data_IF_749041971127
#
_entry.id   IF_749041971127
#
_cell.length_a   1.000
_cell.length_b   1.000
_cell.length_c   1.000
_cell.angle_alpha   90.00
_cell.angle_beta   90.00
_cell.angle_gamma   90.00
#
_symmetry.space_group_name_H-M   'P 1'
#
loop_
_entity.id
_entity.type
_entity.pdbx_description
1 polymer ?
#
# COMPACT_ATOMS: atom_id res chain seq x y z
N UNK A 1 -11.55 4.89 20.44
CA UNK A 1 -10.92 4.14 19.43
C UNK A 1 -11.49 4.04 17.39
N UNK A 2 -10.42 4.57 16.75
CA UNK A 2 -10.54 4.62 15.36
C UNK A 2 -11.36 3.13 14.92
N UNK A 3 -11.61 3.78 13.91
CA UNK A 3 -12.41 2.01 13.13
C UNK A 3 -11.57 1.44 12.39
N UNK A 4 -11.28 -0.24 12.65
CA UNK A 4 -10.32 -0.79 11.96
C UNK A 4 -11.00 -1.20 10.55
N UNK A 5 -10.32 -0.84 9.55
CA UNK A 5 -10.22 -1.65 8.26
C UNK A 5 -9.30 -2.94 7.96
N UNK A 6 -10.03 -3.37 6.93
CA UNK A 6 -9.54 -4.45 6.50
C UNK A 6 -9.05 -4.23 5.02
N UNK A 7 -7.73 -4.67 4.99
CA UNK A 7 -7.00 -4.59 3.74
C UNK A 7 -6.49 -5.73 2.83
N UNK A 8 -7.12 -6.12 1.78
CA UNK A 8 -6.97 -7.18 0.76
C UNK A 8 -5.68 -6.47 -0.16
N UNK A 9 -4.59 -7.68 -0.03
CA UNK A 9 -3.18 -7.64 -0.84
C UNK A 9 -3.09 -8.92 -1.75
N UNK A 10 -3.53 -9.67 -1.78
CA UNK A 10 -3.89 -11.04 -2.37
C UNK A 10 -3.44 -10.46 -4.13
N UNK A 11 -3.70 -9.72 -4.36
CA UNK A 11 -3.70 -9.39 -6.45
C UNK A 11 -2.02 -8.65 -6.57
N UNK A 12 -1.66 -8.06 -5.38
CA UNK A 12 -0.08 -7.78 -5.37
C UNK A 12 0.94 -8.63 -4.70
N UNK A 13 0.74 -9.12 -3.48
CA UNK A 13 1.31 -9.68 -2.52
C UNK A 13 1.34 -11.53 -3.10
N UNK A 14 0.52 -11.96 -3.29
CA UNK A 14 0.27 -13.71 -4.05
C UNK A 14 1.20 -13.18 -5.44
N UNK A 15 1.16 -12.36 -5.88
CA UNK A 15 1.76 -12.59 -7.41
C UNK A 15 3.43 -12.36 -6.97
N UNK A 16 4.38 -12.21 -6.19
CA UNK A 16 5.62 -13.08 -6.05
C UNK A 16 5.42 -14.09 -6.18
N UNK A 17 4.73 -15.77 -6.09
CA UNK A 17 4.64 -16.94 -6.92
C UNK A 17 4.29 -16.84 -7.95
N UNK A 18 3.81 -16.16 -9.10
CA UNK A 18 3.52 -16.22 -10.63
C UNK A 18 3.96 -14.88 -11.14
N UNK A 19 5.03 -14.35 -10.71
CA UNK A 19 4.98 -13.40 -11.08
C UNK A 19 4.09 -11.91 -11.88
N UNK A 20 2.92 -12.57 -10.61
CA UNK A 20 2.05 -11.28 -10.98
C UNK A 20 0.49 -11.69 -12.17
N UNK A 21 0.98 -12.76 -13.17
CA UNK A 21 0.16 -13.56 -13.87
C UNK A 21 -1.08 -14.46 -13.62
N UNK A 22 -1.39 -14.01 -13.46
CA UNK A 22 -3.04 -14.09 -12.55
C UNK A 22 -4.05 -14.51 -13.91
N UNK A 23 -4.30 -14.26 -14.92
CA UNK A 23 -5.13 -13.84 -16.03
C UNK A 23 -5.79 -13.44 -15.95
N UNK A 24 -6.51 -12.63 -16.77
CA UNK A 24 -7.90 -11.19 -16.43
C UNK A 24 -8.63 -11.97 -15.65
N UNK A 25 -9.48 -12.96 -16.27
CA UNK A 25 -10.73 -13.57 -15.74
C UNK A 25 -10.14 -13.36 -14.49
N UNK A 26 -9.49 -13.90 -13.86
CA UNK A 26 -8.92 -14.01 -12.62
C UNK A 26 -8.84 -12.80 -11.62
N UNK A 27 -8.03 -11.78 -12.25
CA UNK A 27 -7.96 -11.12 -11.70
C UNK A 27 -9.09 -10.35 -11.44
N UNK A 28 -10.29 -10.27 -12.33
CA UNK A 28 -11.88 -9.51 -12.37
C UNK A 28 -12.30 -10.58 -11.19
N UNK A 29 -12.38 -12.04 -11.25
CA UNK A 29 -12.99 -12.60 -10.55
C UNK A 29 -12.68 -12.50 -8.78
N UNK A 30 -11.34 -12.65 -8.55
CA UNK A 30 -10.93 -12.10 -7.26
C UNK A 30 -11.23 -10.97 -6.87
N UNK A 31 -11.40 -9.61 -7.51
CA UNK A 31 -12.01 -8.32 -7.35
C UNK A 31 -13.33 -8.03 -6.94
N UNK A 32 -13.66 -9.02 -7.82
CA UNK A 32 -15.30 -9.01 -7.46
C UNK A 32 -15.73 -9.03 -6.19
N UNK A 33 -15.42 -11.08 -5.85
CA UNK A 33 -15.48 -11.10 -4.85
C UNK A 33 -14.73 -10.76 -3.10
N UNK A 34 -13.54 -10.12 -3.76
CA UNK A 34 -13.34 -9.25 -2.12
C UNK A 34 -14.46 -7.87 -1.86
N UNK A 35 -14.74 -7.03 -3.56
CA UNK A 35 -16.04 -6.48 -3.08
C UNK A 35 -17.20 -7.32 -2.24
N UNK A 36 -17.62 -8.26 -2.99
CA UNK A 36 -18.46 -8.97 -2.45
C UNK A 36 -18.98 -9.34 -0.92
N UNK A 37 -17.27 -9.61 -0.48
CA UNK A 37 -16.95 -9.75 0.64
C UNK A 37 -16.94 -8.84 1.52
N UNK A 38 -17.42 -7.39 1.31
CA UNK A 38 -17.43 -6.17 1.72
C UNK A 38 -15.85 -5.30 2.57
N UNK A 39 -14.62 -6.42 1.48
CA UNK A 39 -13.08 -5.27 2.14
C UNK A 39 -13.11 -4.03 1.86
N UNK A 40 -12.24 -3.72 2.72
CA UNK A 40 -12.91 -1.95 3.18
C UNK A 40 -11.51 -1.71 1.92
N UNK A 41 -10.77 -2.08 1.60
CA UNK A 41 -9.61 -1.71 1.10
C UNK A 41 -8.93 -2.86 0.34
N UNK A 42 -8.59 -2.44 -1.23
CA UNK A 42 -8.96 -3.63 -2.09
C UNK A 42 -7.75 -3.02 -2.67
N UNK A 43 -6.21 -3.84 -2.31
CA UNK A 43 -4.71 -3.85 -3.38
C UNK A 43 -4.81 -4.58 -4.56
N UNK A 44 -4.96 -3.65 -5.90
CA UNK A 44 -5.12 -4.26 -6.92
C UNK A 44 -4.04 -4.65 -7.85
N UNK A 45 -2.54 -4.63 -7.17
CA UNK A 45 -1.31 -4.85 -7.72
C UNK A 45 -0.75 -3.63 -7.68
N UNK A 46 0.72 -3.48 -8.46
CA UNK A 46 2.10 -2.96 -8.76
C UNK A 46 1.63 -1.61 -9.76
N UNK A 47 2.21 -0.40 -9.85
CA UNK A 47 1.95 0.82 -10.54
C UNK A 47 3.84 0.49 -10.82
N UNK A 48 4.09 0.08 -11.83
CA UNK A 48 5.92 -0.21 -12.30
C UNK A 48 5.84 0.18 -14.01
N UNK A 49 6.53 1.44 -14.24
CA UNK A 49 6.50 1.83 -15.51
C UNK A 49 7.94 1.25 -16.54
N UNK A 50 8.43 0.47 -15.50
CA UNK A 50 9.46 -0.69 -15.87
C UNK A 50 9.12 -1.78 -16.50
N UNK A 51 7.76 -2.22 -16.60
CA UNK A 51 7.42 -3.35 -17.31
C UNK A 51 6.06 -2.76 -18.34
N UNK A 52 6.18 -3.51 -19.71
CA UNK A 52 5.18 -3.47 -20.43
C UNK A 52 3.64 -3.73 -19.61
N UNK A 53 2.38 -3.38 -20.30
CA UNK A 53 1.23 -3.45 -19.90
C UNK A 53 1.07 -4.67 -20.64
N UNK A 54 0.51 -5.64 -20.00
CA UNK A 54 -0.25 -7.26 -19.84
C UNK A 54 -1.32 -6.87 -19.31
N UNK A 55 -2.81 -7.17 -19.85
CA UNK A 55 -3.81 -7.49 -19.45
C UNK A 55 -3.78 -8.75 -18.39
N UNK A 56 -3.19 -9.40 -18.36
CA UNK A 56 -3.19 -10.70 -17.67
C UNK A 56 -2.62 -10.73 -16.61
N UNK A 57 -1.57 -9.62 -15.99
CA UNK A 57 -0.90 -9.28 -14.90
C UNK A 57 -1.08 -8.11 -13.98
N UNK A 58 -1.51 -8.14 -12.89
CA UNK A 58 -1.26 -7.17 -11.44
C UNK A 58 0.00 -6.48 -11.52
N UNK A 59 0.64 -5.83 -12.36
CA UNK A 59 1.51 -5.20 -12.35
C UNK A 59 1.21 -4.10 -13.75
N UNK A 60 0.74 -2.76 -13.68
CA UNK A 60 0.61 -1.74 -14.37
C UNK A 60 1.32 -0.92 -14.73
N UNK A 61 2.17 -0.25 -15.82
CA UNK A 61 2.68 1.39 -16.03
C UNK A 61 2.22 1.98 -15.53
N UNK A 62 1.22 2.39 -15.47
CA UNK A 62 0.38 3.76 -15.58
C UNK A 62 -1.27 3.41 -15.29
N UNK A 63 -1.84 4.52 -14.72
CA UNK A 63 -3.22 4.08 -13.99
C UNK A 63 -4.46 4.14 -15.33
N UNK A 64 -3.77 4.40 -16.54
CA UNK A 64 -4.86 4.08 -17.86
C UNK A 64 -4.54 2.88 -18.22
N UNK A 65 -3.40 1.81 -17.47
CA UNK A 65 -3.78 0.31 -17.17
C UNK A 65 -4.12 0.16 -16.32
N UNK A 66 -4.68 0.64 -15.62
CA UNK A 66 -5.43 0.06 -14.63
C UNK A 66 -6.92 0.38 -14.66
N UNK A 67 -7.28 1.23 -15.36
CA UNK A 67 -8.84 1.76 -16.12
C UNK A 67 -9.09 0.87 -17.19
N UNK A 68 -8.09 0.34 -17.67
CA UNK A 68 -8.08 -0.95 -19.50
C UNK A 68 -8.71 -2.42 -18.19
N UNK A 69 -8.73 -2.87 -17.03
CA UNK A 69 -8.66 -4.34 -16.43
C UNK A 69 -9.61 -3.95 -15.67
N UNK A 70 -9.94 -2.45 -15.03
CA UNK A 70 -11.24 -2.25 -13.68
C UNK A 70 -11.47 -1.51 -14.17
N UNK A 71 -11.69 -0.78 -14.50
CA UNK A 71 -12.73 0.56 -14.85
C UNK A 71 -13.82 0.32 -15.26
N UNK A 72 -14.03 -0.64 -15.26
CA UNK A 72 -15.86 -1.31 -16.04
C UNK A 72 -16.56 -1.66 -14.73
N UNK A 73 -15.85 -2.22 -13.45
CA UNK A 73 -16.02 -2.89 -12.56
C UNK A 73 -16.68 -2.20 -11.39
N UNK A 74 -18.03 -2.79 -11.19
CA UNK A 74 -18.34 -2.34 -9.59
C UNK A 74 -17.31 -2.00 -8.28
N UNK A 75 -16.98 -1.11 -7.74
CA UNK A 75 -15.92 -1.10 -6.49
C UNK A 75 -17.28 -1.29 -5.08
N UNK A 76 -18.55 -1.08 -5.49
CA UNK A 76 -19.53 -0.50 -4.73
C UNK A 76 -18.56 0.34 -3.47
N UNK A 77 -18.48 0.22 -2.24
CA UNK A 77 -17.92 0.96 -0.90
C UNK A 77 -16.57 0.69 -0.34
N UNK A 78 -16.22 -0.16 -1.50
CA UNK A 78 -14.31 -0.28 -1.26
C UNK A 78 -13.26 0.66 -1.80
N UNK A 79 -12.31 0.92 -0.77
CA UNK A 79 -11.63 1.91 -1.29
C UNK A 79 -10.24 0.63 -2.27
N UNK A 80 -10.74 1.36 -3.62
CA UNK A 80 -9.54 0.64 -4.39
C UNK A 80 -8.29 1.33 -4.17
N UNK A 81 -6.50 0.71 -3.84
CA UNK A 81 -5.17 1.21 -4.08
C UNK A 81 -4.58 0.44 -4.91
N UNK A 82 -3.31 0.97 -5.46
CA UNK A 82 -2.60 0.18 -5.70
C UNK A 82 -1.07 0.59 -5.25
N UNK A 83 0.00 -0.57 -5.62
CA UNK A 83 1.37 -0.35 -4.77
C UNK A 83 2.08 0.52 -6.03
N UNK A 84 3.60 1.23 -4.98
CA UNK A 84 4.60 1.83 -5.72
C UNK A 84 5.36 1.51 -4.81
N UNK A 85 7.09 0.84 -5.41
CA UNK A 85 8.24 0.74 -4.80
C UNK A 85 8.67 1.70 -5.16
N UNK A 86 9.29 3.13 -4.57
CA UNK A 86 9.68 4.03 -4.27
C UNK A 86 10.49 4.07 -5.75
N UNK A 87 10.46 4.72 -6.52
CA UNK A 87 11.40 4.97 -7.90
C UNK A 87 10.99 3.81 -8.91
N UNK A 88 9.59 2.92 -9.08
CA UNK A 88 9.31 2.30 -10.18
C UNK A 88 8.15 2.71 -11.02
N UNK A 89 7.57 3.55 -10.56
CA UNK A 89 6.89 4.36 -11.22
C UNK A 89 6.96 6.31 -10.89
N UNK A 90 6.96 7.05 -12.53
CA UNK A 90 7.50 8.08 -12.39
C UNK A 90 6.18 8.89 -12.21
N UNK A 91 5.83 10.25 -11.52
CA UNK A 91 4.64 11.02 -11.34
C UNK A 91 4.03 11.20 -12.82
N UNK A 92 4.70 11.35 -13.92
CA UNK A 92 4.07 11.20 -15.48
C UNK A 92 2.61 10.66 -15.70
N UNK A 93 3.65 8.95 -15.30
CA UNK A 93 2.25 8.17 -15.56
C UNK A 93 0.73 7.83 -14.45
N UNK A 94 0.94 8.75 -13.30
CA UNK A 94 0.08 8.71 -12.68
C UNK A 94 -1.03 9.89 -12.69
N UNK A 95 -1.70 9.65 -13.90
CA UNK A 95 -3.22 10.83 -13.85
C UNK A 95 -4.16 11.51 -12.30
N UNK A 96 -4.56 12.38 -12.46
CA UNK A 96 -4.85 12.76 -11.30
C UNK A 96 -6.29 11.76 -10.44
N UNK A 97 -6.36 11.81 -9.33
CA UNK A 97 -6.76 10.86 -8.71
C UNK A 97 -8.41 10.71 -9.12
N UNK A 98 -9.16 12.03 -9.76
CA UNK A 98 -10.33 12.30 -10.41
C UNK A 98 -10.76 11.68 -11.72
N UNK A 99 -9.43 10.82 -12.54
CA UNK A 99 -9.80 10.47 -13.60
C UNK A 99 -8.81 8.94 -13.88
N UNK A 100 -8.83 8.53 -12.56
CA UNK A 100 -8.19 7.32 -11.93
C UNK A 100 -9.35 6.00 -11.71
N UNK A 101 -9.17 4.43 -11.68
CA UNK A 101 -9.99 3.98 -10.91
C UNK A 101 -9.35 3.97 -9.31
N UNK A 102 -8.14 3.92 -9.21
CA UNK A 102 -8.07 4.32 -7.36
C UNK A 102 -8.31 5.52 -6.98
N UNK A 103 -8.57 5.10 -5.84
CA UNK A 103 -8.40 6.34 -4.61
C UNK A 103 -7.30 6.36 -4.07
N UNK A 104 -6.40 5.92 -3.87
CA UNK A 104 -5.21 5.83 -3.39
C UNK A 104 -4.28 5.05 -3.64
N UNK A 105 -3.02 5.57 -3.26
CA UNK A 105 -1.34 4.76 -4.13
C UNK A 105 -0.68 4.34 -2.63
N UNK A 106 -0.65 3.40 -2.53
CA UNK A 106 0.04 2.94 -1.34
C UNK A 106 1.94 3.06 -1.42
N UNK A 107 2.48 3.87 -1.19
CA UNK A 107 4.30 3.80 -1.36
C UNK A 107 5.35 3.43 -0.55
N UNK A 108 5.55 2.29 -0.93
CA UNK A 108 6.38 1.38 0.04
C UNK A 108 7.90 2.01 -0.41
N UNK A 109 8.82 1.97 0.73
CA UNK A 109 10.00 2.40 0.40
C UNK A 109 10.93 1.92 1.98
N UNK A 110 12.55 1.92 1.22
CA UNK A 110 13.28 1.57 2.28
C UNK A 110 13.69 2.56 3.16
N UNK A 111 14.28 2.56 4.49
CA UNK A 111 14.28 3.70 5.57
C UNK A 111 15.17 4.48 5.27
N UNK A 112 16.42 4.12 4.53
CA UNK A 112 17.26 5.62 4.29
C UNK A 112 16.96 6.61 2.65
N UNK A 113 15.23 5.91 2.19
CA UNK A 113 14.92 6.32 1.50
C UNK A 113 13.76 7.55 1.96
N UNK A 114 13.37 7.35 3.07
CA UNK A 114 12.27 8.00 3.55
C UNK A 114 11.85 9.23 3.28
N UNK A 115 13.16 10.08 3.20
CA UNK A 115 12.75 11.58 3.10
C UNK A 115 12.34 11.70 1.27
N UNK A 116 12.96 11.25 0.81
CA UNK A 116 12.59 11.27 -0.92
C UNK A 116 11.02 10.79 -1.04
N UNK A 117 11.17 9.25 -0.72
CA UNK A 117 10.21 8.98 -0.42
C UNK A 117 8.53 9.72 0.03
N UNK A 118 8.60 10.43 0.94
CA UNK A 118 7.59 11.03 1.96
C UNK A 118 7.24 12.30 1.01
N UNK A 119 8.48 12.65 0.09
CA UNK A 119 8.68 14.15 -0.55
C UNK A 119 7.41 13.48 -1.90
N UNK A 120 7.83 12.46 -1.93
CA UNK A 120 6.80 11.57 -3.69
C UNK A 120 5.89 11.45 -3.11
N UNK A 121 5.64 11.01 -2.04
CA UNK A 121 3.86 10.98 -1.33
C UNK A 121 2.78 12.26 -1.37
N UNK A 122 3.76 13.57 -1.23
CA UNK A 122 3.41 14.76 -1.16
C UNK A 122 2.75 14.89 -2.65
N UNK A 123 3.69 14.60 -3.66
CA UNK A 123 3.47 15.02 -4.55
C UNK A 123 1.80 14.19 -5.26
N UNK A 124 2.14 13.13 -5.18
CA UNK A 124 0.95 11.84 -5.36
C UNK A 124 -0.35 12.15 -4.33
N UNK A 125 -0.46 12.85 -2.97
CA UNK A 125 -1.47 13.38 -2.80
C UNK A 125 -2.16 14.90 -3.25
N UNK A 126 -0.74 15.55 -3.88
CA UNK A 126 -1.78 16.86 -4.74
C UNK A 126 -2.52 16.52 -5.61
N UNK A 127 -2.68 14.84 -6.41
CA UNK A 127 -2.94 14.25 -7.47
C UNK A 127 -4.55 13.74 -7.05
N UNK A 128 -4.85 13.59 -5.30
CA UNK A 128 -6.04 14.46 -4.95
C UNK A 128 -6.30 12.70 -4.16
N UNK A 129 -4.78 11.49 -4.25
CA UNK A 129 -4.87 9.99 -3.66
C UNK A 129 -4.88 10.45 -2.55
N UNK A 130 -5.64 9.29 -1.87
CA UNK A 130 -5.01 8.49 -0.58
C UNK A 130 -3.89 8.33 -0.63
N UNK A 131 -2.61 8.75 0.30
CA UNK A 131 -1.36 7.95 0.39
C UNK A 131 -1.24 7.36 1.44
N UNK A 132 -0.51 5.99 1.21
CA UNK A 132 -0.23 5.08 2.47
C UNK A 132 1.31 5.16 2.06
N UNK A 133 1.76 5.39 3.25
CA UNK A 133 3.31 5.41 3.38
C UNK A 133 3.65 4.08 4.36
N UNK A 134 4.44 3.03 3.44
CA UNK A 134 4.97 1.75 3.93
C UNK A 134 6.31 1.19 4.42
N UNK A 135 6.05 1.40 5.82
CA UNK A 135 7.31 1.11 6.23
C UNK A 135 7.95 -0.27 6.16
N UNK A 136 9.00 -0.19 5.19
CA UNK A 136 10.01 -1.65 5.09
C UNK A 136 10.69 -2.23 5.66
N UNK A 137 10.87 -3.05 6.32
CA UNK A 137 12.08 -3.64 7.92
C UNK A 137 11.88 -2.64 8.59
N UNK A 138 10.86 -2.54 9.42
CA UNK A 138 10.75 -2.04 10.54
C UNK A 138 11.54 -2.02 11.54
N UNK A 139 11.76 -3.37 11.66
CA UNK A 139 12.60 -4.05 12.87
C UNK A 139 13.43 -3.67 12.93
N UNK A 140 14.43 -2.97 11.75
CA UNK A 140 15.28 -2.30 11.30
C UNK A 140 15.79 -0.77 11.76
N UNK A 141 14.82 0.04 12.04
CA UNK A 141 14.99 1.53 12.71
C UNK A 141 15.35 1.61 14.01
N UNK A 142 16.01 2.53 14.12
CA UNK A 142 16.42 2.97 15.61
C UNK A 142 15.15 3.75 16.35
N UNK A 143 15.29 4.01 17.36
CA UNK A 143 14.31 5.09 17.82
C UNK A 143 14.11 6.76 17.32
N UNK A 144 15.65 7.55 16.84
CA UNK A 144 15.82 8.29 16.55
C UNK A 144 15.59 8.17 15.05
N UNK A 145 15.74 7.18 14.07
CA UNK A 145 15.37 7.18 13.04
C UNK A 145 13.51 7.36 12.50
N UNK A 146 13.43 6.85 13.28
CA UNK A 146 11.39 6.26 13.69
C UNK A 146 10.91 7.58 13.76
N UNK A 147 11.23 8.76 14.63
CA UNK A 147 11.25 9.64 15.09
C UNK A 147 11.44 11.01 14.38
N UNK A 148 12.28 10.55 13.16
CA UNK A 148 12.66 11.24 12.24
C UNK A 148 11.55 11.02 10.99
N UNK A 149 11.37 9.88 11.00
CA UNK A 149 10.03 9.42 9.72
C UNK A 149 8.71 9.72 10.24
N UNK A 150 8.85 9.89 11.19
CA UNK A 150 7.48 10.38 11.83
C UNK A 150 7.32 12.00 11.47
N UNK A 151 8.25 13.13 12.09
CA UNK A 151 8.13 14.27 11.58
C UNK A 151 8.02 14.41 10.31
N UNK A 152 8.76 14.07 9.31
CA UNK A 152 8.25 13.85 7.91
C UNK A 152 7.18 13.51 8.02
N UNK A 153 6.60 12.34 8.40
CA UNK A 153 5.06 12.19 8.04
C UNK A 153 4.22 12.81 8.80
N UNK A 154 4.35 13.89 9.28
CA UNK A 154 3.43 15.04 10.13
C UNK A 154 3.29 16.14 9.18
N UNK A 155 4.40 16.13 8.64
CA UNK A 155 4.70 17.18 7.30
C UNK A 155 3.83 17.09 6.00
N UNK A 156 3.72 15.50 5.72
CA UNK A 156 3.09 14.98 4.45
C UNK A 156 1.88 14.96 5.34
N UNK A 157 1.43 14.46 6.02
CA UNK A 157 0.23 13.96 6.38
C UNK A 157 -0.50 13.01 5.31
N UNK A 158 0.30 11.76 5.47
CA UNK A 158 -0.50 10.52 4.50
C UNK A 158 -1.72 9.91 4.86
N UNK A 159 -2.43 9.53 4.32
CA UNK A 159 -3.78 8.88 4.55
C UNK A 159 -3.33 7.72 5.96
N UNK A 160 -2.55 7.13 5.57
CA UNK A 160 -1.36 6.38 6.73
C UNK A 160 -0.90 6.08 6.69
N UNK A 161 0.33 5.59 7.42
CA UNK A 161 1.76 4.82 8.02
C UNK A 161 1.51 3.57 8.31
N UNK A 162 2.04 3.26 7.50
CA UNK A 162 1.67 1.35 7.83
C UNK A 162 3.31 0.85 8.18
N UNK A 163 3.56 -0.16 9.31
CA UNK A 163 4.38 -0.90 9.96
C UNK A 163 3.95 -2.37 8.90
N UNK A 164 5.35 -2.50 8.02
CA UNK A 164 5.41 -4.07 7.21
C UNK A 164 6.53 -4.53 8.13
N UNK A 165 5.98 -5.99 8.38
CA UNK A 165 6.74 -7.04 9.35
C UNK A 165 7.05 -7.90 7.81
N UNK A 166 8.63 -7.14 6.95
CA UNK A 166 8.87 -7.45 6.01
C UNK A 166 9.27 -9.37 6.09
N UNK A 167 9.85 -9.15 6.68
CA UNK A 167 11.19 -10.74 7.29
C UNK A 167 9.94 -11.89 7.83
N UNK A 168 8.76 -11.16 8.58
CA UNK A 168 8.28 -12.40 9.53
C UNK A 168 8.45 -12.24 10.64
N UNK A 169 9.78 -11.26 11.39
CA UNK A 169 10.18 -11.43 12.47
C UNK A 169 9.50 -10.26 13.90
N UNK A 170 8.61 -9.83 13.52
CA UNK A 170 8.10 -8.75 14.24
C UNK A 170 7.63 -9.26 15.69
N UNK A 171 8.08 -10.02 16.57
CA UNK A 171 7.05 -10.42 17.99
C UNK A 171 6.28 -8.98 18.68
N UNK A 172 5.37 -9.18 18.86
CA UNK A 172 4.70 -8.98 20.37
C UNK A 172 4.72 -7.47 20.88
N UNK A 173 6.37 -7.89 21.56
CA UNK A 173 6.86 -6.22 21.89
C UNK A 173 7.44 -5.29 20.69
N UNK A 174 7.91 -6.08 20.00
CA UNK A 174 8.39 -5.02 18.71
C UNK A 174 7.31 -4.11 18.21
N UNK A 175 5.87 -4.59 18.13
CA UNK A 175 4.94 -4.52 17.20
C UNK A 175 4.19 -3.88 18.44
N UNK A 176 4.74 -4.20 19.73
CA UNK A 176 3.88 -3.14 20.71
C UNK A 176 4.81 -1.09 20.45
N UNK A 177 6.09 -1.52 20.49
CA UNK A 177 7.23 -0.67 20.76
C UNK A 177 6.65 0.35 19.49
N UNK A 178 6.49 -0.19 18.70
CA UNK A 178 6.54 0.95 17.47
C UNK A 178 5.52 1.04 17.15
N UNK A 179 4.51 0.22 17.16
CA UNK A 179 3.04 1.15 17.49
C UNK A 179 2.54 2.30 18.46
N UNK A 180 3.19 2.00 19.92
CA UNK A 180 3.20 2.99 20.53
C UNK A 180 3.68 4.19 20.08
N UNK A 181 5.68 4.00 19.64
CA UNK A 181 6.00 5.06 19.48
C UNK A 181 4.77 5.92 17.84
N UNK A 182 4.50 5.45 17.07
CA UNK A 182 3.60 6.21 15.63
C UNK A 182 2.39 6.55 16.54
N UNK A 183 1.55 5.15 17.45
CA UNK A 183 0.06 6.22 18.12
C UNK A 183 0.72 7.65 19.16
N UNK A 184 1.80 7.54 19.42
CA UNK A 184 2.11 8.55 20.46
C UNK A 184 2.14 10.31 20.04
N UNK A 185 3.00 10.31 19.11
CA UNK A 185 4.07 10.80 17.96
C UNK A 185 3.19 11.66 16.79
N UNK A 186 2.61 10.32 15.54
CA UNK A 186 1.51 10.82 14.84
C UNK A 186 0.98 12.10 15.02
N UNK A 187 0.20 12.86 13.71
CA UNK A 187 -0.64 13.12 13.87
C UNK A 187 -1.80 12.92 13.85
N UNK A 188 -3.19 13.02 14.92
CA UNK A 188 -4.39 12.58 15.35
C UNK A 188 -5.40 11.92 13.95
N UNK A 189 -4.84 12.69 13.01
CA UNK A 189 -5.52 12.12 11.28
C UNK A 189 -4.84 11.21 10.18
N UNK A 190 -3.75 11.02 10.86
CA UNK A 190 -3.09 9.89 10.20
C UNK A 190 -2.97 8.32 10.70
N UNK A 191 -3.85 7.64 9.96
CA UNK A 191 -3.80 6.23 10.46
C UNK A 191 -2.77 5.37 10.74
N UNK A 192 -2.70 4.37 11.49
CA UNK A 192 -1.89 3.48 11.81
C UNK A 192 -2.17 2.45 11.08
N UNK A 193 -1.43 1.69 10.07
CA UNK A 193 -1.38 0.21 9.42
C UNK A 193 -0.65 -0.69 9.98
N UNK A 194 -0.73 -1.97 9.68
CA UNK A 194 -0.14 -3.20 9.83
C UNK A 194 0.28 -3.94 9.20
N UNK A 195 1.03 -4.13 8.42
CA UNK A 195 1.26 -5.53 7.16
C UNK A 195 1.92 -6.45 7.73
N UNK A 196 0.94 -7.47 8.01
CA UNK A 196 2.04 -8.72 8.75
C UNK A 196 2.44 -10.02 7.66
N UNK A 197 3.46 -10.33 7.43
CA UNK A 197 4.15 -11.25 6.89
C UNK A 197 4.78 -12.41 7.53
N UNK A 198 4.13 -12.54 9.11
CA UNK A 198 4.46 -13.76 9.75
C UNK A 198 3.73 -14.93 9.33
N UNK A 199 5.10 -15.76 8.91
CA UNK A 199 4.85 -17.10 8.59
C UNK A 199 5.20 -18.07 9.59
N UNK A 200 5.48 -17.51 10.52
CA UNK A 200 6.30 -18.09 12.13
C UNK A 200 5.02 -18.34 13.51
N UNK A 201 3.90 -17.39 12.75
CA UNK A 201 2.83 -17.94 13.40
C UNK A 201 2.56 -19.25 13.57
N UNK A 202 2.44 -19.97 14.59
CA UNK A 202 1.11 -21.42 14.38
C UNK A 202 0.16 -20.83 13.93
N UNK A 203 0.19 -20.52 12.72
CA UNK A 203 -1.54 -20.76 12.04
C UNK A 203 -2.00 -21.98 12.63
N UNK A 204 -2.66 -22.62 13.47
CA UNK A 204 -3.91 -23.71 13.34
C UNK A 204 -4.11 -24.11 12.14
N UNK A 205 -3.39 -25.42 11.47
CA UNK A 205 -3.79 -25.85 10.47
C UNK A 205 -4.81 -26.96 10.62
#
# INVERSE_FOLDING_TARGET
>A
MGEIKLLDCTLRDGGYVNDWNFGHNNLVSVFERMVDANIDIIEIGFLDDRRPFDINRSIMPDTDSVEKIYGGLDRKQAMVVGMIDYGTCKLENIKPCSESFLDGIRVIFKKHLRKDALAYCAEIKKLGYKVFAQLVSVTTYEDDEMMDLIRLANEVKPYAVSMVDTYGLMHQENLKHYFDLLNEHLAPEIGIGYHCLLYTSPSPR
#
